data_IF_228982685362
#
_entry.id   IF_228982685362
#
_cell.length_a   1.000
_cell.length_b   1.000
_cell.length_c   1.000
_cell.angle_alpha   90.00
_cell.angle_beta   90.00
_cell.angle_gamma   90.00
#
_symmetry.space_group_name_H-M   'P 1'
#
loop_
_entity.id
_entity.type
_entity.pdbx_description
1 polymer ?
#
# COMPACT_ATOMS: atom_id res chain seq x y z
N UNK A 1 -16.20 -13.11 -26.77
CA UNK A 1 -16.76 -14.05 -25.36
C UNK A 1 -18.47 -13.32 -25.67
N UNK A 2 -18.94 -14.66 -25.03
CA UNK A 2 -20.60 -14.11 -25.12
C UNK A 2 -21.05 -13.65 -24.43
N UNK A 3 -22.08 -12.50 -24.08
CA UNK A 3 -22.67 -11.27 -23.24
C UNK A 3 -22.59 -12.40 -21.92
N UNK A 4 -23.20 -13.46 -21.95
CA UNK A 4 -23.49 -14.71 -20.07
C UNK A 4 -22.18 -14.80 -19.72
N UNK A 5 -21.06 -14.93 -20.58
CA UNK A 5 -19.72 -15.41 -19.84
C UNK A 5 -19.24 -13.99 -19.40
N UNK A 6 -19.48 -13.16 -19.91
CA UNK A 6 -18.90 -12.06 -19.41
C UNK A 6 -19.81 -11.46 -18.21
N UNK A 7 -21.12 -11.33 -17.70
CA UNK A 7 -21.85 -10.88 -16.76
C UNK A 7 -21.35 -12.34 -15.40
N UNK A 8 -21.16 -13.24 -15.80
CA UNK A 8 -20.79 -14.58 -15.43
C UNK A 8 -19.47 -14.05 -14.85
N UNK A 9 -18.48 -13.83 -15.25
CA UNK A 9 -16.58 -13.35 -14.77
C UNK A 9 -17.51 -12.17 -13.66
N UNK A 10 -18.05 -11.15 -13.89
CA UNK A 10 -18.06 -10.02 -13.50
C UNK A 10 -18.76 -10.30 -12.16
N UNK A 11 -19.68 -11.05 -12.24
CA UNK A 11 -20.03 -11.64 -10.68
C UNK A 11 -19.22 -12.44 -9.78
N UNK A 12 -18.64 -13.34 -10.41
CA UNK A 12 -17.18 -14.01 -9.69
C UNK A 12 -16.13 -13.29 -9.30
N UNK A 13 -16.09 -12.15 -10.19
CA UNK A 13 -14.79 -11.16 -9.95
C UNK A 13 -15.08 -10.26 -8.32
N UNK A 14 -16.69 -9.54 -8.30
CA UNK A 14 -16.80 -8.89 -7.17
C UNK A 14 -17.22 -9.75 -6.26
N UNK A 15 -17.28 -10.90 -6.40
CA UNK A 15 -17.58 -12.03 -4.75
C UNK A 15 -16.63 -12.63 -4.22
N UNK A 16 -15.35 -13.09 -5.36
CA UNK A 16 -14.49 -13.27 -4.64
C UNK A 16 -12.90 -12.81 -4.82
N UNK A 17 -12.64 -12.11 -6.03
CA UNK A 17 -11.18 -11.38 -5.99
C UNK A 17 -11.16 -9.91 -5.71
N UNK A 18 -12.49 -9.30 -5.74
CA UNK A 18 -12.44 -8.02 -5.21
C UNK A 18 -12.34 -7.87 -3.84
N UNK A 19 -12.89 -8.86 -2.90
CA UNK A 19 -12.83 -8.67 -1.70
C UNK A 19 -11.27 -8.96 -1.12
N UNK A 20 -10.94 -9.72 -1.24
CA UNK A 20 -9.08 -10.65 -1.36
C UNK A 20 -8.22 -9.45 -1.88
N UNK A 21 -7.92 -8.85 -2.85
CA UNK A 21 -7.70 -7.98 -3.69
C UNK A 21 -7.77 -6.75 -2.57
N UNK A 22 -8.85 -6.27 -2.27
CA UNK A 22 -8.62 -4.97 -1.33
C UNK A 22 -8.62 -5.12 -0.16
N UNK A 23 -8.08 -6.54 0.65
CA UNK A 23 -7.92 -7.19 2.28
C UNK A 23 -6.28 -6.94 1.94
N UNK A 24 -5.87 -7.90 0.46
CA UNK A 24 -4.23 -7.22 0.45
C UNK A 24 -3.27 -6.05 0.31
N UNK A 25 -4.22 -5.08 -0.67
CA UNK A 25 -4.01 -3.35 -0.75
C UNK A 25 -4.41 -3.06 0.47
N UNK A 26 -4.82 -3.39 1.33
CA UNK A 26 -5.67 -2.59 3.13
C UNK A 26 -4.13 -3.36 3.88
N UNK A 27 -3.55 -4.12 3.99
CA UNK A 27 -2.54 -4.73 4.65
C UNK A 27 -1.36 -4.51 4.20
N UNK A 28 -1.32 -4.25 2.98
CA UNK A 28 0.33 -3.41 1.93
C UNK A 28 0.03 -1.99 2.28
N UNK A 29 -0.76 -1.15 2.37
CA UNK A 29 -1.05 0.28 2.56
C UNK A 29 -0.56 0.39 4.58
N UNK A 30 -1.34 -0.13 5.26
CA UNK A 30 -1.08 -0.66 6.41
C UNK A 30 0.74 -0.48 7.15
N UNK A 31 0.90 -1.62 6.30
CA UNK A 31 2.28 -2.31 5.83
C UNK A 31 3.25 -1.27 6.05
N UNK A 32 3.13 -0.74 4.79
CA UNK A 32 4.11 0.52 4.45
C UNK A 32 4.00 1.94 4.98
N UNK A 33 2.57 1.91 5.70
CA UNK A 33 2.27 3.15 6.13
C UNK A 33 3.23 3.05 7.73
N UNK A 34 3.17 2.10 8.47
CA UNK A 34 4.13 1.59 9.75
C UNK A 34 5.75 1.52 9.12
N UNK A 35 6.18 1.31 7.94
CA UNK A 35 7.57 1.61 7.06
C UNK A 35 7.84 3.21 7.24
N UNK A 36 6.75 3.80 6.93
CA UNK A 36 7.37 5.28 6.77
C UNK A 36 7.25 5.77 8.20
N UNK A 37 6.30 5.59 9.40
CA UNK A 37 6.45 6.24 10.55
C UNK A 37 7.58 5.76 11.34
N UNK A 38 8.13 4.51 10.82
CA UNK A 38 9.45 3.42 11.87
C UNK A 38 10.83 4.60 10.99
N UNK A 39 10.54 4.61 9.99
CA UNK A 39 11.76 5.88 9.49
C UNK A 39 11.77 7.04 9.60
N UNK A 40 10.59 8.03 9.79
CA UNK A 40 10.65 9.07 10.23
C UNK A 40 11.10 8.86 11.77
N UNK A 41 10.48 8.28 12.60
CA UNK A 41 11.06 8.03 14.23
C UNK A 41 12.15 7.90 14.28
N UNK A 42 12.88 6.90 13.31
CA UNK A 42 14.72 7.54 13.77
C UNK A 42 14.99 8.40 13.20
N UNK A 43 15.14 8.81 11.97
CA UNK A 43 15.38 9.70 11.70
C UNK A 43 15.19 10.86 12.29
N UNK A 44 14.24 10.92 12.94
CA UNK A 44 13.94 12.39 14.22
C UNK A 44 15.03 12.14 15.42
N UNK A 45 14.95 10.77 16.05
CA UNK A 45 16.18 10.31 16.53
C UNK A 45 17.28 10.83 16.74
N UNK A 46 17.97 10.81 15.21
CA UNK A 46 19.40 11.61 14.85
C UNK A 46 19.20 12.83 14.65
N UNK A 47 18.55 13.62 15.33
CA UNK A 47 17.97 14.83 15.25
C UNK A 47 18.08 15.64 13.74
N UNK A 48 17.34 15.02 12.60
CA UNK A 48 17.04 15.61 11.60
C UNK A 48 15.47 16.56 12.12
N UNK A 49 15.42 17.36 11.37
CA UNK A 49 14.04 18.27 11.73
C UNK A 49 12.49 17.13 10.92
N UNK A 50 11.94 17.63 11.88
CA UNK A 50 10.58 16.77 11.59
C UNK A 50 10.35 16.67 10.10
N UNK A 51 10.36 17.41 9.36
CA UNK A 51 9.30 18.11 8.34
C UNK A 51 10.15 17.21 7.59
N UNK A 52 11.88 17.46 7.50
CA UNK A 52 12.59 16.62 6.82
C UNK A 52 12.44 14.73 6.69
N UNK A 53 12.56 14.79 8.02
CA UNK A 53 12.68 12.85 8.56
C UNK A 53 11.06 12.72 7.74
N UNK A 54 10.19 13.31 8.21
CA UNK A 54 8.75 12.92 7.27
C UNK A 54 9.06 12.76 5.68
N UNK A 55 9.43 13.67 4.61
CA UNK A 55 10.07 14.14 3.73
C UNK A 55 10.40 12.75 3.02
N UNK A 56 11.61 12.37 3.72
CA UNK A 56 12.38 11.36 3.55
C UNK A 56 11.65 10.36 3.83
N UNK A 57 11.13 9.86 5.49
CA UNK A 57 10.62 8.76 5.11
C UNK A 57 8.99 8.53 4.23
N UNK A 58 8.15 9.39 3.52
CA UNK A 58 7.40 9.35 2.52
C UNK A 58 8.23 8.38 1.42
N UNK A 59 9.30 9.33 0.96
CA UNK A 59 9.49 8.67 -0.14
C UNK A 59 10.35 7.00 -0.41
N UNK A 60 11.01 7.28 1.33
CA UNK A 60 11.52 5.46 1.23
C UNK A 60 10.18 4.65 1.66
N UNK A 61 9.31 5.24 1.59
CA UNK A 61 8.02 3.61 1.94
C UNK A 61 7.39 4.07 -0.10
N UNK A 62 7.28 4.75 -0.50
CA UNK A 62 7.29 4.83 -2.15
C UNK A 62 7.96 3.93 -2.91
N UNK A 63 9.37 4.63 -2.67
CA UNK A 63 10.42 3.41 -3.66
C UNK A 63 10.47 1.76 -3.06
N UNK A 64 10.23 1.55 -1.97
CA UNK A 64 9.95 0.32 -1.20
C UNK A 64 8.98 -0.48 -1.61
N UNK A 65 7.50 0.61 -2.22
CA UNK A 65 6.59 -0.05 -2.80
C UNK A 65 6.45 -0.36 -4.21
N UNK A 66 6.96 0.32 -5.02
CA UNK A 66 7.41 0.04 -6.18
C UNK A 66 8.35 -1.22 -6.26
N UNK A 67 9.20 -1.52 -5.47
CA UNK A 67 10.29 -2.58 -5.85
C UNK A 67 10.03 -3.94 -5.66
N UNK A 68 8.79 -4.37 -5.04
CA UNK A 68 7.68 -5.29 -4.73
C UNK A 68 6.54 -5.54 -5.78
#
# INVERSE_FOLDING_TARGET
MSPRAGKSLEKRWDKYVEPALNKILKQEQATWGNVEGQVAQALMGTGIKDSSARSIAYWVSQVGQTLI
#
